data_IF_012890939005
#
_entry.id   IF_012890939005
#
_cell.length_a   1.000
_cell.length_b   1.000
_cell.length_c   1.000
_cell.angle_alpha   90.00
_cell.angle_beta   90.00
_cell.angle_gamma   90.00
#
_symmetry.space_group_name_H-M   'P 1'
#
loop_
_entity.id
_entity.type
_entity.pdbx_description
1 polymer ?
#
# COMPACT_ATOMS: atom_id res chain seq x y z
N UNK A 1 -1.79 -21.06 4.72
CA UNK A 1 -0.89 -20.11 5.90
C UNK A 1 -0.27 -18.66 4.99
N UNK A 2 -0.03 -17.75 6.07
CA UNK A 2 0.02 -16.36 5.03
C UNK A 2 1.12 -16.19 4.42
N UNK A 3 2.29 -16.98 5.10
CA UNK A 3 3.81 -16.98 3.98
C UNK A 3 3.38 -17.66 2.86
N UNK A 4 2.94 -18.93 3.08
CA UNK A 4 2.53 -19.33 1.48
C UNK A 4 1.78 -18.30 0.32
N UNK A 5 0.48 -17.87 0.98
CA UNK A 5 0.40 -16.73 0.36
C UNK A 5 1.21 -15.72 -0.13
N UNK A 6 1.58 -15.05 0.73
CA UNK A 6 2.86 -14.04 0.07
C UNK A 6 3.61 -14.50 -0.73
N UNK A 7 4.33 -15.34 -0.70
CA UNK A 7 5.39 -16.73 -1.71
C UNK A 7 4.52 -16.39 -3.10
N UNK A 8 3.56 -16.98 -2.71
CA UNK A 8 2.40 -17.24 -4.21
C UNK A 8 2.20 -15.84 -5.17
N UNK A 9 1.65 -14.79 -4.22
CA UNK A 9 1.46 -13.53 -4.73
C UNK A 9 2.76 -13.02 -5.58
N UNK A 10 4.43 -13.41 -4.79
CA UNK A 10 5.61 -12.87 -5.18
C UNK A 10 6.04 -13.89 -7.17
N UNK A 11 5.65 -14.60 -6.86
CA UNK A 11 5.58 -15.53 -7.86
C UNK A 11 4.80 -14.97 -8.80
N UNK A 12 3.20 -14.72 -8.55
CA UNK A 12 2.29 -14.78 -10.04
C UNK A 12 2.89 -12.86 -10.47
N UNK A 13 2.93 -12.44 -9.76
CA UNK A 13 3.97 -11.35 -10.14
C UNK A 13 5.33 -11.54 -10.74
N UNK A 14 6.35 -11.66 -10.30
CA UNK A 14 7.93 -11.64 -10.70
C UNK A 14 7.98 -12.87 -11.51
N UNK A 15 7.65 -13.90 -10.89
CA UNK A 15 7.66 -14.93 -12.60
C UNK A 15 7.44 -14.65 -13.52
N UNK A 16 5.69 -14.99 -13.54
CA UNK A 16 4.58 -15.08 -13.92
C UNK A 16 3.90 -14.09 -14.68
N UNK A 17 3.92 -12.66 -14.39
CA UNK A 17 3.95 -11.02 -14.74
C UNK A 17 2.25 -11.20 -14.88
N UNK A 18 2.01 -11.79 -13.64
CA UNK A 18 0.51 -11.80 -14.15
C UNK A 18 0.13 -10.56 -12.55
N UNK A 19 0.33 -9.69 -12.41
CA UNK A 19 -0.13 -8.71 -11.38
C UNK A 19 -1.42 -8.96 -10.71
N UNK A 20 -2.53 -9.09 -11.78
CA UNK A 20 -3.81 -9.13 -11.51
C UNK A 20 -4.08 -10.28 -10.40
N UNK A 21 -3.42 -11.35 -11.06
CA UNK A 21 -3.14 -12.49 -9.91
C UNK A 21 -3.20 -12.34 -8.49
N UNK A 22 -1.49 -12.13 -8.77
CA UNK A 22 -1.11 -11.40 -7.14
C UNK A 22 -2.04 -10.42 -6.53
N UNK A 23 -2.33 -8.89 -7.20
CA UNK A 23 -3.75 -8.64 -6.56
C UNK A 23 -4.80 -9.23 -5.97
N UNK A 24 -4.82 -10.64 -6.63
CA UNK A 24 -6.36 -11.15 -5.65
C UNK A 24 -5.83 -11.90 -4.31
N UNK A 25 -4.80 -11.92 -4.65
CA UNK A 25 -4.06 -13.32 -3.31
C UNK A 25 -4.02 -12.07 -2.10
N UNK A 26 -2.97 -10.55 -2.75
CA UNK A 26 -3.22 -9.56 -1.24
C UNK A 26 -4.29 -9.00 -0.72
N UNK A 27 -5.27 -8.79 -2.16
CA UNK A 27 -6.94 -8.39 -1.63
C UNK A 27 -7.38 -9.74 -0.33
N UNK A 28 -7.35 -11.20 -0.79
CA UNK A 28 -7.56 -12.09 -0.09
C UNK A 28 -6.32 -11.60 1.34
N UNK A 29 -5.45 -11.80 1.96
CA UNK A 29 -4.32 -11.55 3.12
C UNK A 29 -5.21 -10.48 3.52
N UNK A 30 -5.24 -8.96 2.76
CA UNK A 30 -6.12 -7.94 3.39
C UNK A 30 -7.44 -8.12 3.89
N UNK A 31 -8.13 -9.56 3.59
CA UNK A 31 -9.26 -9.29 4.31
C UNK A 31 -9.14 -10.06 5.44
N UNK A 32 -8.04 -10.66 6.12
CA UNK A 32 -7.91 -10.87 7.42
C UNK A 32 -7.10 -9.80 8.10
N UNK A 33 -5.97 -9.21 7.45
CA UNK A 33 -4.93 -8.77 7.97
C UNK A 33 -4.53 -6.95 7.98
N UNK A 34 -5.96 -6.91 7.42
CA UNK A 34 -5.90 -4.92 6.78
C UNK A 34 -5.86 -4.39 7.72
N UNK A 35 -5.96 -4.60 9.11
CA UNK A 35 -5.31 -3.44 9.80
C UNK A 35 -4.15 -3.52 10.20
N UNK A 36 -2.92 -4.33 9.92
CA UNK A 36 -1.61 -4.40 10.29
C UNK A 36 -0.98 -3.50 9.17
N UNK A 37 -0.20 -2.76 9.76
CA UNK A 37 0.52 -1.70 8.70
C UNK A 37 1.47 -1.88 7.48
N UNK A 38 1.95 -3.39 8.23
CA UNK A 38 3.16 -4.08 7.51
C UNK A 38 2.48 -4.90 6.11
N UNK A 39 1.34 -5.58 6.48
CA UNK A 39 0.83 -6.42 5.01
C UNK A 39 0.41 -5.39 3.86
N UNK A 40 -0.03 -4.33 4.19
CA UNK A 40 0.23 -3.11 3.33
C UNK A 40 1.03 -2.54 2.56
N UNK A 41 2.22 -2.40 3.36
CA UNK A 41 3.84 -1.96 2.81
C UNK A 41 3.97 -2.84 2.26
N UNK A 42 3.90 -4.10 2.06
CA UNK A 42 4.60 -5.60 1.24
C UNK A 42 3.84 -4.80 0.16
N UNK A 43 2.51 -5.44 0.01
CA UNK A 43 1.29 -5.30 -1.15
C UNK A 43 1.98 -4.09 -1.66
N UNK A 44 2.49 -2.85 -1.70
CA UNK A 44 2.46 -1.47 -1.77
C UNK A 44 3.63 -1.59 -2.37
N UNK A 45 5.18 -1.81 -1.87
CA UNK A 45 6.08 -2.33 -2.71
C UNK A 45 5.57 -3.89 -3.48
N UNK A 46 5.06 -4.23 -3.75
CA UNK A 46 5.39 -5.24 -4.72
C UNK A 46 4.22 -4.48 -6.26
N UNK A 47 3.79 -3.92 -5.98
CA UNK A 47 2.92 -2.82 -7.31
C UNK A 47 3.78 -2.07 -7.38
N UNK A 48 4.85 -1.56 -6.77
CA UNK A 48 5.74 -0.84 -7.08
C UNK A 48 6.85 -1.18 -8.27
N UNK A 49 6.83 -2.37 -7.91
CA UNK A 49 7.69 -3.28 -8.51
C UNK A 49 7.40 -3.20 -10.13
N UNK A 50 6.25 -3.97 -10.03
CA UNK A 50 5.88 -4.98 -10.84
C UNK A 50 4.33 -4.34 -11.28
N UNK A 51 4.05 -3.71 -10.98
CA UNK A 51 2.65 -3.15 -10.85
C UNK A 51 2.65 -1.70 -11.46
N UNK A 52 1.77 -0.98 -11.29
CA UNK A 52 1.41 0.85 -11.21
C UNK A 52 1.33 1.62 -10.42
N UNK A 53 1.60 2.96 -10.50
CA UNK A 53 1.83 4.21 -9.72
C UNK A 53 0.89 4.44 -9.05
N UNK A 54 -0.64 4.33 -9.95
CA UNK A 54 -1.89 4.50 -9.88
C UNK A 54 -2.46 3.73 -8.85
N UNK A 55 -1.97 2.76 -8.73
CA UNK A 55 -2.77 1.68 -7.83
C UNK A 55 -1.66 1.85 -6.36
N UNK A 56 -0.72 1.72 -6.49
CA UNK A 56 -0.01 2.56 -5.24
C UNK A 56 -0.74 3.48 -4.57
N UNK A 57 -0.88 4.91 -5.19
CA UNK A 57 -1.71 5.59 -4.54
C UNK A 57 -2.98 5.38 -4.08
N UNK A 58 -3.70 4.42 -4.66
CA UNK A 58 -4.89 3.82 -4.06
C UNK A 58 -5.06 2.72 -3.03
N UNK A 59 -3.67 2.43 -2.88
CA UNK A 59 -3.43 1.72 -1.59
C UNK A 59 -2.83 2.26 -0.35
N UNK A 60 -2.01 3.36 -0.64
CA UNK A 60 -1.88 4.52 0.10
C UNK A 60 -2.85 4.77 1.01
N UNK A 61 -4.03 5.67 -0.21
CA UNK A 61 -4.91 6.09 0.57
C UNK A 61 -6.21 5.03 1.34
N UNK A 62 -6.26 3.85 0.62
CA UNK A 62 -7.05 2.70 1.53
C UNK A 62 -6.35 2.39 2.81
N UNK A 63 -4.73 1.98 3.38
CA UNK A 63 -4.04 1.74 4.01
C UNK A 63 -4.16 2.62 5.27
N UNK A 64 -4.50 4.45 5.00
CA UNK A 64 -3.98 5.34 5.80
C UNK A 64 -5.65 5.29 6.49
N UNK A 65 -6.74 4.92 6.37
CA UNK A 65 -8.12 4.70 6.91
C UNK A 65 -8.05 3.58 7.68
N UNK A 66 -7.53 2.65 7.12
CA UNK A 66 -7.65 1.43 7.74
C UNK A 66 -7.02 0.95 8.65
N UNK A 67 -5.50 1.21 8.41
CA UNK A 67 -4.59 1.25 9.45
C UNK A 67 -4.58 2.14 10.56
N UNK A 68 -5.10 1.72 12.01
CA UNK A 68 -4.69 2.91 13.12
C UNK A 68 -3.67 2.77 13.72
N UNK A 69 -3.19 1.52 14.52
CA UNK A 69 -1.76 0.95 14.80
C UNK A 69 -0.73 0.78 13.83
N UNK A 70 0.13 2.05 13.59
CA UNK A 70 1.14 2.30 12.43
C UNK A 70 0.45 3.13 11.56
N UNK A 71 0.15 3.97 11.87
CA UNK A 71 -0.69 4.76 10.78
C UNK A 71 0.56 5.94 10.18
N UNK A 72 1.77 6.27 10.94
CA UNK A 72 2.61 6.68 11.15
C UNK A 72 3.56 6.02 9.82
N UNK A 73 3.31 5.22 9.86
CA UNK A 73 4.55 3.98 8.62
C UNK A 73 3.83 4.04 7.81
N UNK A 74 2.48 3.94 7.61
CA UNK A 74 1.51 4.37 6.32
C UNK A 74 2.07 5.95 6.13
N UNK A 75 1.32 6.81 6.51
CA UNK A 75 1.71 7.97 6.11
C UNK A 75 3.03 8.68 5.84
N UNK A 76 4.10 8.10 6.13
CA UNK A 76 5.56 8.27 6.05
C UNK A 76 5.92 7.73 4.56
N UNK A 77 5.68 6.59 4.18
CA UNK A 77 5.53 5.58 3.12
C UNK A 77 4.74 6.45 2.10
N UNK A 78 3.76 7.16 2.25
CA UNK A 78 3.23 7.55 0.76
C UNK A 78 3.97 9.13 0.94
N UNK A 79 3.97 9.54 1.63
CA UNK A 79 4.84 10.73 1.61
C UNK A 79 6.21 10.93 0.79
N UNK A 80 6.94 9.51 1.00
CA UNK A 80 8.21 9.35 -0.02
C UNK A 80 7.97 8.76 -1.19
N UNK A 81 6.34 8.30 -1.41
CA UNK A 81 6.26 7.70 -2.51
C UNK A 81 6.02 8.83 -3.34
N UNK A 82 5.12 9.86 -2.79
CA UNK A 82 4.42 11.14 -3.89
C UNK A 82 6.85 11.75 -4.09
N UNK A 83 7.02 12.28 -3.30
CA UNK A 83 8.27 12.16 -3.57
C UNK A 83 9.32 12.25 -4.44
N UNK A 84 9.02 10.61 -4.89
CA UNK A 84 9.71 10.00 -5.79
C UNK A 84 8.87 9.62 -7.28
N UNK A 85 7.70 9.75 -7.09
CA UNK A 85 6.96 8.94 -8.34
C UNK A 85 5.93 10.59 -8.04
N UNK A 86 5.65 11.20 -7.70
CA UNK A 86 4.54 11.84 -7.66
C UNK A 86 4.85 13.68 -8.35
N UNK A 87 3.42 14.45 -8.93
CA UNK A 87 3.47 15.43 -9.19
C UNK A 87 3.67 16.51 -7.89
N UNK A 88 3.29 17.76 -8.16
CA UNK A 88 3.57 18.90 -7.06
C UNK A 88 1.67 18.69 -6.33
N UNK A 89 1.03 18.32 -7.48
CA UNK A 89 -0.28 18.47 -6.58
C UNK A 89 -0.73 17.48 -6.17
N UNK A 90 -0.38 15.86 -6.65
CA UNK A 90 -0.32 14.49 -6.17
C UNK A 90 0.21 14.50 -4.53
N UNK A 91 1.73 15.49 -4.32
CA UNK A 91 2.13 15.72 -3.02
C UNK A 91 1.36 16.00 -2.00
N UNK A 92 1.07 17.61 -2.43
CA UNK A 92 0.24 18.62 -1.85
C UNK A 92 -1.20 17.54 -1.22
N UNK A 93 -1.95 17.22 -2.12
CA UNK A 93 -2.92 16.09 -2.32
C UNK A 93 -2.83 15.41 -1.01
N UNK A 94 -1.66 14.18 -1.13
CA UNK A 94 -0.99 13.32 -0.14
C UNK A 94 -0.88 13.94 1.27
N UNK A 95 -0.15 15.05 1.06
CA UNK A 95 0.20 15.68 2.78
C UNK A 95 -0.95 16.28 3.14
N UNK A 96 -1.79 16.72 2.37
CA UNK A 96 -3.30 17.31 3.04
C UNK A 96 -4.13 16.37 3.86
N UNK A 97 -4.15 15.14 3.34
CA UNK A 97 -4.90 13.85 3.53
C UNK A 97 -3.94 13.22 4.74
N UNK A 98 -2.58 13.12 5.11
CA UNK A 98 -1.75 12.55 5.84
C UNK A 98 -2.11 13.19 6.78
N UNK A 99 -1.82 14.54 6.89
CA UNK A 99 -2.14 15.57 8.26
C UNK A 99 -3.33 15.45 8.85
N UNK A 100 -4.79 15.55 8.03
CA UNK A 100 -5.99 15.77 8.41
C UNK A 100 -6.16 14.04 9.17
N UNK A 101 -5.56 13.11 8.66
CA UNK A 101 -5.62 11.82 9.74
C UNK A 101 -4.75 11.85 10.79
N UNK A 102 -3.61 11.99 10.49
CA UNK A 102 -2.79 12.37 12.04
C UNK A 102 -3.42 12.93 12.81
N UNK A 103 -3.93 14.17 12.87
CA UNK A 103 -4.41 14.68 13.84
C UNK A 103 -5.82 14.33 14.49
N UNK A 104 -6.75 13.26 13.50
CA UNK A 104 -7.77 12.67 14.41
C UNK A 104 -7.06 11.21 15.02
N UNK A 105 -6.17 10.84 14.79
CA UNK A 105 -5.64 9.88 15.54
C UNK A 105 -4.67 9.90 17.05
N UNK A 106 -4.52 11.23 17.27
CA UNK A 106 -3.49 11.69 17.97
C UNK A 106 -4.79 12.33 18.84
#
# INVERSE_FOLDING_TARGET
DQAFERYHAAIEADTLQNIEAARQIWEGILKVRGKEANFWVEYIDLERHFGSKAVCRSLYKRALYVVFEGVEMIASGWMQFERQYGTLEQFESALSRVNARIAQVQ
#
